data_IF_145117739865
#
_entry.id   IF_145117739865
#
_cell.length_a   1.000
_cell.length_b   1.000
_cell.length_c   1.000
_cell.angle_alpha   90.00
_cell.angle_beta   90.00
_cell.angle_gamma   90.00
#
_symmetry.space_group_name_H-M   'P 1'
#
loop_
_entity.id
_entity.type
_entity.pdbx_description
1 polymer ?
#
# COMPACT_ATOMS: atom_id res chain seq x y z
N UNK A 1 -15.29 -7.15 -19.39
CA UNK A 1 -14.61 -6.75 -18.59
C UNK A 1 -15.16 -5.19 -17.71
N UNK A 2 -15.46 -4.31 -18.66
CA UNK A 2 -15.27 -2.64 -18.04
C UNK A 2 -16.85 -2.65 -17.59
N UNK A 3 -17.33 -3.01 -17.97
CA UNK A 3 -19.06 -3.22 -17.00
C UNK A 3 -18.71 -3.41 -15.60
N UNK A 4 -18.24 -4.48 -15.31
CA UNK A 4 -17.80 -4.65 -14.27
C UNK A 4 -16.99 -4.31 -13.04
N UNK A 5 -15.82 -3.62 -13.59
CA UNK A 5 -15.08 -2.62 -13.40
C UNK A 5 -15.77 -1.55 -12.73
N UNK A 6 -16.52 -0.69 -13.34
CA UNK A 6 -17.82 0.51 -13.35
C UNK A 6 -18.62 0.01 -12.62
N UNK A 7 -18.93 -1.23 -11.97
CA UNK A 7 -20.16 -1.95 -11.56
C UNK A 7 -19.37 -1.83 -9.78
N UNK A 8 -18.30 -2.35 -9.81
CA UNK A 8 -17.48 -2.47 -8.38
C UNK A 8 -16.65 -1.03 -8.04
N UNK A 9 -16.27 -0.30 -8.76
CA UNK A 9 -16.71 0.80 -8.38
C UNK A 9 -17.69 1.87 -8.04
N UNK A 10 -19.05 1.81 -8.29
CA UNK A 10 -19.98 2.40 -8.39
C UNK A 10 -20.69 1.62 -6.22
N UNK A 11 -20.27 0.12 -6.49
CA UNK A 11 -20.61 -0.36 -5.37
C UNK A 11 -20.00 0.08 -4.10
N UNK A 12 -18.45 0.17 -4.67
CA UNK A 12 -17.57 0.86 -3.26
C UNK A 12 -17.63 2.32 -3.06
N UNK A 13 -17.91 3.16 -3.83
CA UNK A 13 -18.29 4.83 -3.71
C UNK A 13 -19.30 4.96 -3.41
N UNK A 14 -20.47 4.02 -3.08
CA UNK A 14 -22.15 4.46 -2.67
C UNK A 14 -21.84 3.93 -1.26
N UNK A 15 -21.00 3.14 -0.69
CA UNK A 15 -20.99 2.62 0.93
C UNK A 15 -19.52 4.05 0.95
N UNK A 16 -20.59 4.99 1.72
CA UNK A 16 -19.65 5.93 2.33
C UNK A 16 -18.89 6.04 3.40
N UNK A 17 -19.04 4.79 4.75
CA UNK A 17 -18.48 4.45 5.68
C UNK A 17 -17.40 3.17 5.07
N UNK A 18 -18.12 2.61 4.51
CA UNK A 18 -17.23 1.31 4.19
C UNK A 18 -15.72 2.61 3.35
N UNK A 19 -15.75 3.62 2.98
CA UNK A 19 -14.82 4.00 1.38
C UNK A 19 -13.95 4.95 3.44
N UNK A 20 -14.63 5.42 4.23
CA UNK A 20 -13.87 5.93 5.29
C UNK A 20 -13.28 5.13 6.13
N UNK A 21 -13.76 3.76 6.63
CA UNK A 21 -13.37 2.75 7.11
C UNK A 21 -11.88 2.12 6.41
N UNK A 22 -12.08 2.31 5.27
CA UNK A 22 -10.74 1.41 4.12
C UNK A 22 -9.55 1.77 4.07
N UNK A 23 -10.05 3.98 4.83
CA UNK A 23 -8.49 4.65 4.78
C UNK A 23 -7.91 4.83 6.20
N UNK A 24 -8.89 3.82 7.42
CA UNK A 24 -8.74 4.10 8.45
C UNK A 24 -7.58 3.62 9.06
N UNK A 25 -6.95 2.55 8.99
CA UNK A 25 -5.72 2.08 8.98
C UNK A 25 -4.71 3.34 8.65
N UNK A 26 -4.51 4.18 7.33
CA UNK A 26 -4.00 4.84 7.11
C UNK A 26 -4.05 6.62 7.87
N UNK A 27 -5.07 6.49 8.13
CA UNK A 27 -5.55 7.52 9.29
C UNK A 27 -5.06 7.46 10.52
N UNK A 28 -5.19 6.41 11.09
CA UNK A 28 -4.82 6.30 12.32
C UNK A 28 -3.30 6.56 13.00
N UNK A 29 -2.42 6.08 11.39
CA UNK A 29 -1.01 6.09 11.23
C UNK A 29 -0.64 7.66 11.09
N UNK A 30 -1.56 8.17 10.51
CA UNK A 30 -1.02 9.69 10.51
C UNK A 30 -1.28 10.60 11.74
N UNK A 31 -2.74 10.04 12.14
CA UNK A 31 -2.91 10.50 13.75
C UNK A 31 -2.19 10.61 14.78
N UNK A 32 -1.11 8.90 14.96
CA UNK A 32 -0.44 8.75 15.71
C UNK A 32 0.72 9.44 15.29
N UNK A 33 1.34 9.64 14.36
CA UNK A 33 2.57 10.32 14.06
C UNK A 33 2.59 11.50 14.56
N UNK A 34 1.17 12.73 14.49
CA UNK A 34 1.19 14.06 14.61
C UNK A 34 1.01 13.89 16.31
N UNK A 35 0.38 13.46 16.80
CA UNK A 35 0.00 13.19 17.97
C UNK A 35 1.03 12.92 19.16
N UNK A 36 1.73 11.77 18.66
CA UNK A 36 2.97 11.18 19.40
C UNK A 36 4.08 11.48 18.97
N UNK A 37 4.28 10.66 17.62
CA UNK A 37 5.63 10.52 17.06
C UNK A 37 6.62 12.05 16.77
N UNK A 38 5.56 12.78 16.39
CA UNK A 38 6.35 13.97 15.35
C UNK A 38 7.24 14.60 16.82
N UNK A 39 6.77 15.29 17.95
CA UNK A 39 7.50 15.39 19.17
C UNK A 39 8.87 14.95 19.57
N UNK A 40 8.51 13.63 19.57
CA UNK A 40 9.88 12.82 20.09
C UNK A 40 11.26 12.02 19.17
N UNK A 41 10.12 12.29 17.76
CA UNK A 41 11.10 12.12 16.62
C UNK A 41 12.28 13.20 16.80
N UNK A 42 11.58 14.84 16.42
CA UNK A 42 11.77 15.91 15.97
C UNK A 42 13.22 15.98 17.08
N UNK A 43 13.36 15.43 18.64
CA UNK A 43 14.41 15.52 19.47
C UNK A 43 15.65 14.55 18.95
N UNK A 44 15.42 13.47 18.54
CA UNK A 44 16.07 12.62 18.20
C UNK A 44 16.83 13.45 16.38
N UNK A 45 17.07 14.15 15.54
CA UNK A 45 17.14 14.17 14.75
C UNK A 45 17.04 16.37 14.81
N UNK A 46 17.46 16.94 15.46
CA UNK A 46 17.84 18.71 16.17
C UNK A 46 18.99 18.57 14.94
N UNK A 47 19.88 18.04 15.04
CA UNK A 47 21.09 18.27 14.15
C UNK A 47 20.70 18.71 12.20
N UNK A 48 19.51 17.71 11.81
CA UNK A 48 18.95 18.53 10.86
C UNK A 48 18.55 19.78 10.75
N UNK A 49 18.35 20.85 9.05
CA UNK A 49 18.01 22.23 8.80
C UNK A 49 16.78 22.46 9.10
N UNK A 50 16.31 21.39 8.51
CA UNK A 50 14.39 21.34 8.86
C UNK A 50 14.25 19.92 8.91
N UNK A 51 14.08 19.49 10.42
CA UNK A 51 13.60 17.86 11.12
C UNK A 51 12.38 18.02 10.82
N UNK A 52 11.40 18.90 11.00
CA UNK A 52 9.61 18.90 11.16
C UNK A 52 9.65 18.37 9.46
N UNK A 53 10.18 19.12 7.96
CA UNK A 53 9.66 18.56 7.02
C UNK A 53 10.54 17.01 6.63
N UNK A 54 11.40 17.22 7.23
CA UNK A 54 12.15 15.46 6.79
C UNK A 54 11.09 14.76 7.37
N UNK A 55 10.52 14.98 8.92
CA UNK A 55 9.25 13.60 9.38
C UNK A 55 8.54 13.48 8.81
N UNK A 56 7.66 14.99 7.91
CA UNK A 56 6.74 14.76 7.56
C UNK A 56 6.22 13.98 6.08
N UNK A 57 7.43 14.57 5.20
CA UNK A 57 7.53 13.73 3.88
C UNK A 57 7.77 12.05 4.03
N UNK A 58 8.32 11.62 4.88
CA UNK A 58 8.84 10.85 5.36
C UNK A 58 7.01 9.72 6.03
N UNK A 59 6.47 10.87 6.49
CA UNK A 59 5.01 10.03 7.24
C UNK A 59 4.17 9.66 5.93
N UNK A 60 4.10 11.15 4.98
CA UNK A 60 3.72 10.69 4.12
C UNK A 60 3.76 9.50 3.14
N UNK A 61 4.81 9.19 2.78
CA UNK A 61 5.68 7.90 2.33
C UNK A 61 4.88 6.73 2.84
N UNK A 62 5.16 6.87 3.81
CA UNK A 62 4.58 5.45 4.74
C UNK A 62 3.07 5.59 5.19
N UNK A 63 2.53 6.17 5.10
CA UNK A 63 0.80 6.36 5.09
C UNK A 63 0.08 6.13 3.65
N UNK A 64 0.79 6.78 2.62
CA UNK A 64 0.39 6.08 1.20
C UNK A 64 0.75 5.03 1.19
N UNK A 65 1.72 4.01 1.93
CA UNK A 65 1.72 2.97 1.40
C UNK A 65 1.19 1.87 2.29
N UNK A 66 0.37 2.58 3.68
CA UNK A 66 -0.58 1.49 4.36
C UNK A 66 -1.68 1.45 3.51
N UNK A 67 -2.11 2.84 2.82
CA UNK A 67 -3.42 2.87 2.53
C UNK A 67 -3.47 2.00 0.87
N UNK A 68 -2.47 1.49 -0.05
CA UNK A 68 -2.33 0.67 -0.52
C UNK A 68 -2.92 -0.50 0.18
N UNK A 69 -2.46 -0.79 0.99
CA UNK A 69 -2.64 -2.39 1.65
C UNK A 69 -4.48 -2.04 1.72
N UNK A 70 -4.79 -1.15 2.50
CA UNK A 70 -5.83 -1.44 3.17
C UNK A 70 -7.09 -1.15 2.52
N UNK A 71 -7.26 -0.30 1.29
CA UNK A 71 -8.06 0.34 0.56
C UNK A 71 -8.38 -0.88 -0.46
N UNK A 72 -7.15 -1.24 -1.31
CA UNK A 72 -7.49 -2.50 -2.07
C UNK A 72 -7.62 -3.61 -1.18
N UNK A 73 -7.38 -4.00 0.11
CA UNK A 73 -7.87 -5.08 0.69
C UNK A 73 -9.67 -4.99 1.06
N UNK A 74 -10.23 -3.60 1.46
CA UNK A 74 -11.26 -3.78 1.62
C UNK A 74 -11.89 -3.27 0.16
N UNK A 75 -11.79 -3.08 -1.19
CA UNK A 75 -12.08 -3.32 -2.21
C UNK A 75 -12.26 -4.75 -3.13
N UNK A 76 -11.24 -5.55 -2.60
CA UNK A 76 -11.31 -6.52 -2.70
C UNK A 76 -12.61 -7.93 -1.78
N UNK A 77 -12.72 -7.03 -0.86
CA UNK A 77 -13.77 -8.24 0.03
C UNK A 77 -15.17 -8.09 -0.50
N UNK A 78 -15.81 -7.06 -1.51
CA UNK A 78 -16.66 -7.51 -2.42
C UNK A 78 -16.61 -8.67 -3.59
N UNK A 79 -15.57 -8.59 -3.75
CA UNK A 79 -15.07 -10.50 -4.56
C UNK A 79 -15.70 -11.88 -3.45
N UNK A 80 -15.23 -11.37 -2.47
CA UNK A 80 -15.77 -12.12 -1.17
C UNK A 80 -17.29 -12.33 -1.02
N UNK A 81 -17.86 -11.14 -0.95
CA UNK A 81 -19.06 -10.62 -0.35
C UNK A 81 -20.36 -11.55 -1.95
N UNK A 82 -19.32 -11.10 -3.04
CA UNK A 82 -20.39 -11.88 -4.38
C UNK A 82 -20.04 -13.33 -4.29
N UNK A 83 -19.18 -13.87 -3.94
CA UNK A 83 -19.19 -15.47 -3.45
C UNK A 83 -20.01 -15.91 -2.74
N UNK A 84 -20.00 -15.26 -1.23
CA UNK A 84 -21.16 -15.62 -0.34
C UNK A 84 -22.18 -15.51 -0.50
N UNK A 85 -22.64 -14.31 -1.28
CA UNK A 85 -24.47 -14.18 -2.28
C UNK A 85 -24.18 -14.83 -3.04
N UNK A 86 -23.64 -15.91 -4.21
CA UNK A 86 -23.65 -16.47 -4.99
C UNK A 86 -24.12 -15.32 -6.61
N UNK A 87 -23.95 -14.41 -6.64
CA UNK A 87 -23.73 -13.14 -6.88
C UNK A 87 -22.57 -13.58 -8.32
N UNK A 88 -21.26 -14.30 -7.83
CA UNK A 88 -20.23 -14.85 -9.12
C UNK A 88 -20.96 -15.46 -9.64
N UNK A 89 -21.78 -16.29 -9.18
CA UNK A 89 -22.69 -17.14 -10.33
C UNK A 89 -22.98 -16.88 -11.11
N UNK A 90 -24.19 -16.01 -11.05
CA UNK A 90 -25.19 -15.23 -12.17
C UNK A 90 -23.80 -14.68 -12.77
N UNK A 91 -22.61 -13.79 -12.58
CA UNK A 91 -21.52 -13.15 -13.18
C UNK A 91 -20.94 -14.50 -14.64
N UNK A 92 -20.86 -15.68 -14.03
CA UNK A 92 -20.41 -16.78 -14.95
C UNK A 92 -21.51 -17.05 -15.78
N UNK A 93 -22.40 -16.87 -15.34
CA UNK A 93 -23.87 -17.27 -16.75
C UNK A 93 -23.85 -15.85 -17.76
N UNK A 94 -23.16 -14.64 -17.57
CA UNK A 94 -23.33 -13.70 -18.63
C UNK A 94 -22.16 -14.24 -18.99
N UNK A 95 -21.66 -15.41 -19.49
CA UNK A 95 -20.36 -15.93 -20.73
C UNK A 95 -19.15 -15.59 -20.45
N UNK A 96 -18.46 -14.74 -19.28
CA UNK A 96 -17.23 -14.29 -18.94
C UNK A 96 -16.59 -15.28 -18.33
N UNK A 97 -15.52 -15.50 -18.66
CA UNK A 97 -14.61 -16.70 -17.79
C UNK A 97 -14.13 -16.03 -16.65
N UNK A 98 -14.48 -17.28 -15.85
CA UNK A 98 -13.91 -16.89 -14.04
C UNK A 98 -12.47 -15.98 -13.81
N UNK A 99 -11.25 -15.98 -14.76
CA UNK A 99 -10.36 -15.57 -14.98
C UNK A 99 -10.76 -13.76 -15.21
N UNK A 100 -11.63 -13.46 -16.09
CA UNK A 100 -11.92 -12.22 -16.85
C UNK A 100 -12.59 -11.29 -15.47
N UNK A 101 -13.80 -12.23 -14.90
CA UNK A 101 -14.30 -12.12 -13.87
C UNK A 101 -13.47 -11.54 -12.48
N UNK A 102 -12.45 -12.23 -12.39
CA UNK A 102 -11.13 -12.51 -10.85
C UNK A 102 -10.29 -10.78 -11.16
N UNK A 103 -10.18 -10.76 -12.53
CA UNK A 103 -9.00 -9.56 -12.81
C UNK A 103 -10.08 -8.56 -13.54
N UNK A 104 -11.50 -8.35 -13.07
CA UNK A 104 -12.17 -7.09 -12.60
C UNK A 104 -12.10 -6.63 -11.56
N UNK A 105 -12.13 -7.84 -10.54
CA UNK A 105 -11.98 -7.27 -8.95
C UNK A 105 -10.83 -6.72 -9.00
N UNK A 106 -9.71 -7.05 -9.54
CA UNK A 106 -8.83 -6.74 -8.77
C UNK A 106 -7.91 -5.17 -9.61
N UNK A 107 -8.58 -5.08 -10.72
CA UNK A 107 -8.11 -3.84 -11.42
C UNK A 107 -9.31 -3.13 -10.88
N UNK A 108 -10.57 -3.06 -10.64
CA UNK A 108 -11.61 -2.38 -9.51
C UNK A 108 -10.57 -2.15 -8.09
N UNK A 109 -9.91 -2.45 -7.74
CA UNK A 109 -9.35 -2.67 -6.36
C UNK A 109 -8.49 -1.38 -6.81
N UNK A 110 -7.49 -1.85 -7.81
CA UNK A 110 -6.17 -0.70 -8.50
C UNK A 110 -6.66 0.37 -7.97
N UNK A 111 -7.53 0.86 -9.19
CA UNK A 111 -8.54 2.07 -9.35
C UNK A 111 -8.66 2.46 -7.89
N UNK A 112 -9.71 1.96 -7.12
CA UNK A 112 -10.44 2.44 -5.87
C UNK A 112 -8.88 2.69 -5.40
N UNK A 113 -7.97 1.94 -4.63
CA UNK A 113 -6.62 2.29 -4.14
C UNK A 113 -6.02 3.58 -4.45
N UNK A 114 -5.84 3.44 -5.77
CA UNK A 114 -5.31 4.95 -6.60
C UNK A 114 -5.89 6.38 -6.31
N UNK A 115 -7.37 6.32 -6.72
CA UNK A 115 -7.91 7.49 -6.36
C UNK A 115 -8.24 7.68 -4.46
N UNK A 116 -7.88 7.06 -4.11
CA UNK A 116 -7.78 7.06 -2.13
C UNK A 116 -6.48 7.45 -2.18
N UNK A 117 -5.18 6.88 -2.63
CA UNK A 117 -4.29 7.48 -2.28
C UNK A 117 -3.87 8.74 -2.36
N UNK A 118 -4.19 8.99 -3.70
CA UNK A 118 -4.29 10.55 -4.62
C UNK A 118 -4.90 11.28 -3.48
N UNK A 119 -6.04 10.66 -3.10
CA UNK A 119 -6.79 11.67 -2.27
C UNK A 119 -6.04 12.08 -0.89
N UNK A 120 -5.50 11.07 -0.07
CA UNK A 120 -4.93 10.94 1.30
C UNK A 120 -3.92 12.16 1.06
N UNK A 121 -3.03 12.26 0.20
CA UNK A 121 -1.59 12.53 -0.49
C UNK A 121 -2.30 14.37 -0.66
N UNK A 122 -3.30 14.63 -1.04
CA UNK A 122 -3.52 15.80 -1.33
C UNK A 122 -3.47 16.43 0.10
N UNK A 123 -4.54 15.72 0.88
CA UNK A 123 -5.01 15.83 2.21
C UNK A 123 -3.75 16.39 3.07
N UNK A 124 -2.80 15.52 3.02
CA UNK A 124 -1.79 15.62 3.62
C UNK A 124 -0.68 16.40 3.65
N UNK A 125 -0.21 16.67 1.62
CA UNK A 125 0.19 17.67 1.23
C UNK A 125 -0.49 19.28 1.67
N UNK A 126 -1.96 19.30 1.55
CA UNK A 126 -2.05 20.37 2.02
C UNK A 126 -1.97 20.88 3.48
N UNK A 127 -2.22 19.64 4.08
CA UNK A 127 -1.84 20.15 5.78
C UNK A 127 -0.49 20.28 6.07
N UNK A 128 0.39 19.82 5.76
CA UNK A 128 2.01 19.80 6.09
C UNK A 128 2.48 21.53 5.40
N UNK A 129 2.08 21.47 3.79
CA UNK A 129 1.96 23.14 3.77
C UNK A 129 1.38 24.14 4.46
N UNK A 130 0.60 24.00 5.30
CA UNK A 130 0.29 25.14 5.70
C UNK A 130 0.67 25.35 7.44
N UNK A 131 0.71 24.04 7.91
CA UNK A 131 1.65 23.77 9.59
C UNK A 131 3.57 24.23 9.08
N UNK A 132 4.10 22.96 8.36
CA UNK A 132 5.13 23.40 8.39
C UNK A 132 6.04 24.03 7.02
N UNK A 133 5.28 24.44 6.67
CA UNK A 133 5.40 25.33 4.56
C UNK A 133 6.54 24.41 4.15
N UNK A 134 5.87 22.85 3.30
CA UNK A 134 6.31 21.49 2.67
C UNK A 134 5.57 22.47 1.01
N UNK A 135 6.34 22.32 0.39
CA UNK A 135 7.09 22.58 -0.48
C UNK A 135 7.21 21.22 -1.71
N UNK A 136 6.02 20.32 -3.07
CA UNK A 136 6.58 19.49 -3.36
C UNK A 136 6.92 19.97 -4.71
N UNK A 137 8.04 19.77 -5.64
CA UNK A 137 7.68 20.25 -6.81
C UNK A 137 6.93 19.44 -7.87
N UNK A 138 6.19 20.03 -8.83
CA UNK A 138 5.50 19.00 -9.32
C UNK A 138 5.55 17.90 -10.47
N UNK A 139 7.30 18.16 -10.86
CA UNK A 139 8.10 16.89 -11.27
C UNK A 139 8.18 15.39 -10.16
N UNK A 140 8.44 15.98 -8.69
CA UNK A 140 7.59 14.72 -7.40
C UNK A 140 6.45 14.19 -7.53
N UNK A 141 5.27 15.32 -7.64
CA UNK A 141 4.01 15.09 -7.47
C UNK A 141 3.98 13.94 -8.86
N UNK A 142 3.97 13.95 -9.96
CA UNK A 142 3.97 12.97 -11.05
C UNK A 142 4.58 12.35 -10.69
N UNK A 143 5.92 11.84 -10.59
CA UNK A 143 6.57 9.92 -10.13
C UNK A 143 5.64 9.83 -8.74
N UNK A 144 5.30 10.50 -8.01
CA UNK A 144 4.12 10.18 -7.05
C UNK A 144 3.05 9.72 -7.15
N UNK A 145 2.60 9.94 -8.30
CA UNK A 145 1.47 9.36 -9.07
C UNK A 145 1.41 7.73 -9.71
N UNK A 146 2.74 8.21 -10.32
CA UNK A 146 3.05 6.81 -10.90
C UNK A 146 3.22 5.91 -10.00
N UNK A 147 3.57 5.88 -9.33
CA UNK A 147 4.31 4.59 -8.00
C UNK A 147 2.76 4.67 -7.34
N UNK A 148 2.21 5.32 -7.02
CA UNK A 148 0.77 5.35 -6.28
C UNK A 148 -0.21 4.12 -7.42
N UNK A 149 -0.27 4.12 -8.76
CA UNK A 149 -1.09 3.39 -9.84
C UNK A 149 -0.05 2.01 -9.33
N UNK A 150 1.03 1.53 -9.19
CA UNK A 150 2.53 0.61 -9.41
C UNK A 150 1.90 0.14 -7.38
N UNK A 151 1.74 1.12 -6.65
CA UNK A 151 1.53 0.59 -5.64
C UNK A 151 0.17 -0.31 -5.23
N UNK A 152 -0.92 0.48 -5.45
CA UNK A 152 -2.16 0.12 -5.78
C UNK A 152 -2.57 -1.20 -6.64
N UNK A 153 -1.18 -1.04 -6.93
CA UNK A 153 -1.62 -2.43 -8.36
C UNK A 153 -0.73 -3.42 -7.55
N UNK A 154 0.44 -3.86 -7.07
CA UNK A 154 1.11 -4.50 -6.27
C UNK A 154 -0.02 -4.98 -4.91
N UNK A 155 -0.34 -4.18 -4.50
CA UNK A 155 -1.25 -4.64 -3.09
C UNK A 155 -2.71 -5.53 -3.88
N UNK A 156 -3.21 -5.29 -4.70
CA UNK A 156 -4.19 -5.60 -5.34
C UNK A 156 -4.11 -6.64 -5.61
N UNK A 157 -3.07 -7.12 -6.40
CA UNK A 157 -2.60 -8.63 -6.36
C UNK A 157 -2.37 -9.22 -5.19
N UNK A 158 -1.37 -8.98 -4.45
CA UNK A 158 -1.51 -9.39 -3.23
C UNK A 158 -2.33 -9.53 -2.62
N UNK A 159 -3.07 -8.46 -2.17
CA UNK A 159 -4.50 -8.86 -1.37
C UNK A 159 -5.47 -9.77 -1.50
N UNK A 160 -5.73 -10.31 -3.12
CA UNK A 160 -6.21 -10.83 -4.20
C UNK A 160 -6.17 -12.42 -3.80
N UNK A 161 -4.56 -12.79 -3.70
CA UNK A 161 -4.23 -14.06 -3.42
C UNK A 161 -4.54 -13.91 -1.84
N UNK A 162 -4.66 -13.29 -0.73
CA UNK A 162 -4.94 -13.61 0.58
C UNK A 162 -6.26 -13.95 0.63
N UNK A 163 -7.24 -13.31 -0.11
CA UNK A 163 -8.94 -13.38 0.38
C UNK A 163 -9.44 -14.57 -0.85
N UNK A 164 -8.58 -14.85 -2.15
CA UNK A 164 -9.00 -15.64 -3.12
C UNK A 164 -9.62 -16.79 -2.29
N UNK A 165 -9.17 -17.53 -1.26
CA UNK A 165 -9.60 -18.94 -1.15
C UNK A 165 -10.97 -18.43 0.10
N UNK A 166 -10.88 -16.99 0.87
CA UNK A 166 -12.03 -16.80 1.76
C UNK A 166 -13.33 -16.92 1.14
N UNK A 167 -14.42 -17.18 1.63
CA UNK A 167 -15.65 -17.43 1.50
C UNK A 167 -16.74 -16.58 2.48
N UNK A 168 -16.34 -16.40 3.13
CA UNK A 168 -17.41 -15.53 4.12
C UNK A 168 -16.53 -14.30 4.35
N UNK A 169 -17.63 -12.88 4.57
CA UNK A 169 -17.21 -11.72 4.28
C UNK A 169 -16.68 -11.51 6.00
N UNK A 170 -17.55 -11.97 6.74
CA UNK A 170 -16.72 -12.05 8.17
C UNK A 170 -15.29 -12.35 8.28
N UNK A 171 -15.03 -13.59 7.98
CA UNK A 171 -13.41 -13.55 7.81
C UNK A 171 -12.88 -13.17 7.08
N UNK A 172 -13.35 -11.95 5.59
CA UNK A 172 -12.64 -10.85 5.57
C UNK A 172 -12.22 -9.65 6.15
N UNK A 173 -12.91 -9.62 7.29
CA UNK A 173 -13.26 -8.46 7.95
C UNK A 173 -12.26 -8.83 9.42
N UNK A 174 -12.53 -9.59 10.04
CA UNK A 174 -11.24 -10.29 10.72
C UNK A 174 -9.79 -10.25 10.14
N UNK A 175 -9.73 -10.29 8.77
CA UNK A 175 -8.59 -10.55 8.54
C UNK A 175 -7.97 -8.87 8.07
N UNK A 176 -8.70 -8.24 7.36
CA UNK A 176 -8.41 -6.81 7.30
C UNK A 176 -8.24 -6.57 8.57
N UNK A 177 -8.81 -6.47 9.70
CA UNK A 177 -8.31 -5.83 11.08
C UNK A 177 -7.08 -5.92 11.45
N UNK A 178 -7.03 -7.42 11.10
CA UNK A 178 -5.09 -7.65 11.05
C UNK A 178 -4.23 -7.19 10.76
N UNK A 179 -4.64 -7.26 9.06
CA UNK A 179 -4.26 -6.29 8.35
C UNK A 179 -3.66 -4.78 8.37
N UNK A 180 -5.19 -4.04 8.70
CA UNK A 180 -4.84 -2.90 9.35
C UNK A 180 -3.88 -2.67 10.42
N UNK A 181 -4.17 -3.22 11.22
CA UNK A 181 -3.34 -3.00 12.43
C UNK A 181 -1.50 -3.18 12.11
N UNK A 182 -1.30 -4.72 11.41
CA UNK A 182 -0.40 -4.80 10.94
C UNK A 182 0.70 -3.93 9.93
N UNK A 183 -0.37 -3.13 9.20
CA UNK A 183 0.49 -2.85 7.99
C UNK A 183 0.73 -1.44 8.49
N UNK A 184 1.04 -0.85 9.30
CA UNK A 184 1.97 0.26 9.85
C UNK A 184 3.22 -0.47 10.49
N UNK A 185 3.42 -1.68 11.39
CA UNK A 185 4.47 -1.82 11.36
C UNK A 185 5.45 -2.15 10.40
N UNK A 186 4.81 -3.30 9.64
CA UNK A 186 5.47 -3.41 8.29
C UNK A 186 5.82 -2.79 6.89
N UNK A 187 5.21 -1.31 7.13
CA UNK A 187 5.46 -0.11 6.42
C UNK A 187 6.44 0.68 7.13
N UNK A 188 6.75 0.42 8.81
CA UNK A 188 7.42 1.18 9.00
C UNK A 188 7.03 3.04 9.91
N UNK A 189 5.78 2.74 9.88
CA UNK A 189 5.24 3.67 10.24
C UNK A 189 5.21 4.27 11.39
N UNK A 190 4.64 3.12 12.68
CA UNK A 190 4.42 3.83 13.87
C UNK A 190 5.69 3.34 14.82
N UNK A 191 7.01 2.55 13.40
CA UNK A 191 8.34 2.65 14.27
C UNK A 191 8.91 2.55 13.39
N UNK A 192 10.15 3.41 13.21
CA UNK A 192 10.89 3.28 12.10
C UNK A 192 11.81 1.72 12.19
N UNK A 193 11.71 1.61 10.52
CA UNK A 193 12.32 0.10 10.36
C UNK A 193 14.11 0.19 11.11
N UNK A 194 14.51 0.56 11.57
CA UNK A 194 15.70 0.55 11.59
C UNK A 194 16.13 0.77 13.21
N UNK A 195 14.75 1.03 13.80
CA UNK A 195 14.82 0.81 14.86
C UNK A 195 14.32 -0.45 15.56
N UNK A 196 13.91 -1.12 14.72
CA UNK A 196 13.39 -2.84 15.55
C UNK A 196 14.40 -3.52 15.51
N UNK A 197 13.72 -4.54 16.10
CA UNK A 197 14.38 -5.92 16.51
C UNK A 197 14.51 -6.43 15.09
N UNK A 198 16.44 -7.12 15.00
CA UNK A 198 16.62 -7.39 13.55
C UNK A 198 15.41 -8.77 13.20
N UNK A 199 14.92 -9.39 13.85
CA UNK A 199 13.93 -10.59 13.74
C UNK A 199 12.42 -9.83 12.61
N UNK A 200 11.93 -8.65 13.86
CA UNK A 200 11.19 -7.65 13.40
C UNK A 200 11.67 -7.08 11.59
N UNK A 201 12.90 -6.59 11.32
CA UNK A 201 13.20 -5.83 10.34
C UNK A 201 13.17 -7.14 9.02
N UNK A 202 13.77 -8.29 9.47
CA UNK A 202 13.27 -9.21 8.62
C UNK A 202 12.24 -9.29 7.87
N UNK A 203 11.20 -9.37 9.22
CA UNK A 203 9.44 -9.82 8.16
C UNK A 203 9.29 -8.83 7.48
N UNK A 204 9.55 -7.67 8.03
CA UNK A 204 9.59 -6.12 7.31
C UNK A 204 10.07 -6.59 5.65
N UNK A 205 11.39 -7.00 5.52
CA UNK A 205 11.62 -7.24 4.07
C UNK A 205 11.44 -8.17 3.60
N UNK A 206 10.29 -9.20 3.87
CA UNK A 206 9.50 -10.20 3.23
C UNK A 206 8.48 -9.06 2.85
N UNK A 207 8.01 -8.19 2.78
CA UNK A 207 6.54 -7.54 2.59
C UNK A 207 7.27 -6.36 1.22
N UNK A 208 6.32 -6.79 0.13
CA UNK A 208 6.39 -5.46 -0.87
C UNK A 208 6.21 -3.85 -0.38
N UNK A 209 4.86 -3.90 0.81
CA UNK A 209 4.83 -2.45 1.11
C UNK A 209 5.59 -1.81 1.89
N UNK A 210 6.89 -2.47 2.54
CA UNK A 210 8.15 -1.57 2.92
C UNK A 210 8.89 -1.29 1.68
N UNK A 211 9.43 -1.97 0.64
CA UNK A 211 9.49 -1.23 -0.59
C UNK A 211 8.64 -0.09 -1.29
N UNK A 212 7.24 -0.21 -1.29
CA UNK A 212 6.73 0.48 -1.79
C UNK A 212 6.84 2.27 -1.11
N UNK A 213 7.03 1.78 0.67
CA UNK A 213 7.48 3.04 1.01
C UNK A 213 9.06 3.34 1.08
N UNK A 214 9.43 2.58 0.45
CA UNK A 214 10.77 3.41 0.61
C UNK A 214 10.78 3.80 -0.81
N UNK A 215 9.68 3.23 -1.93
CA UNK A 215 10.08 4.44 -3.33
C UNK A 215 9.31 5.83 -2.58
N UNK A 216 8.26 6.14 -2.23
CA UNK A 216 7.56 6.86 -1.77
C UNK A 216 8.75 7.97 -1.26
N UNK A 217 9.43 7.53 0.38
CA UNK A 217 10.24 8.29 0.94
C UNK A 217 11.79 8.93 0.08
N UNK A 218 11.78 8.05 -0.81
CA UNK A 218 13.15 8.16 -1.99
C UNK A 218 12.96 9.09 -2.88
N UNK A 219 11.47 9.41 -3.38
CA UNK A 219 10.77 10.30 -3.97
C UNK A 219 10.32 11.31 -3.49
N UNK A 220 10.09 11.91 -3.00
CA UNK A 220 9.69 13.37 -1.50
C UNK A 220 10.91 13.62 -0.71
N UNK A 221 11.46 12.55 -0.48
CA UNK A 221 12.97 13.36 0.79
C UNK A 221 13.62 13.69 -0.47
N UNK A 222 14.05 13.28 -1.52
CA UNK A 222 15.24 13.41 -2.58
C UNK A 222 16.10 15.02 -2.10
N UNK A 223 14.83 15.78 -2.38
CA UNK A 223 15.69 17.56 -2.66
C UNK A 223 16.29 17.72 -1.11
N UNK A 224 15.60 17.43 -0.53
CA UNK A 224 15.83 18.06 1.37
C UNK A 224 16.90 17.17 1.70
N UNK A 225 17.00 15.80 1.25
CA UNK A 225 18.33 14.95 1.44
C UNK A 225 19.28 15.38 0.89
N UNK A 226 19.74 16.14 -0.21
CA UNK A 226 20.86 16.46 -1.03
C UNK A 226 21.58 17.31 -0.09
N UNK A 227 21.39 17.84 1.00
CA UNK A 227 21.99 19.71 2.00
C UNK A 227 22.38 18.44 3.03
N UNK A 228 22.21 17.04 3.07
CA UNK A 228 22.63 16.34 4.48
C UNK A 228 23.81 15.83 4.56
N UNK A 229 24.80 16.38 5.37
CA UNK A 229 25.70 15.16 5.87
C UNK A 229 26.43 14.24 5.44
N UNK A 230 26.98 13.34 4.65
CA UNK A 230 26.88 11.87 4.35
C UNK A 230 26.82 11.04 5.33
N UNK A 231 27.82 11.08 6.62
CA UNK A 231 27.33 10.51 8.10
C UNK A 231 26.44 10.43 8.38
N UNK A 232 25.90 11.98 8.60
CA UNK A 232 24.29 11.67 8.96
C UNK A 232 23.40 11.09 8.18
N UNK A 233 23.13 11.23 6.54
CA UNK A 233 22.31 11.06 5.69
C UNK A 233 22.36 9.86 5.79
N UNK A 234 23.30 8.93 5.74
CA UNK A 234 23.58 7.09 6.09
C UNK A 234 22.26 6.80 7.25
N UNK A 235 23.05 7.24 8.31
CA UNK A 235 22.16 7.04 9.60
C UNK A 235 21.08 7.49 9.73
N UNK A 236 20.43 8.16 8.80
CA UNK A 236 18.92 8.94 8.66
C UNK A 236 18.30 7.76 8.05
N UNK A 237 18.75 7.47 6.66
CA UNK A 237 18.21 6.61 5.83
C UNK A 237 17.88 5.22 6.00
N UNK A 238 19.11 4.61 7.00
CA UNK A 238 18.40 3.37 7.99
C UNK A 238 18.15 3.52 8.59
N UNK A 239 18.00 4.19 9.77
CA UNK A 239 16.88 4.51 10.52
C UNK A 239 15.45 4.38 10.20
N UNK A 240 15.48 5.46 9.34
CA UNK A 240 13.79 5.46 8.91
C UNK A 240 13.52 4.62 7.73
N UNK A 241 14.32 3.82 7.59
CA UNK A 241 14.06 3.32 6.22
C UNK A 241 13.56 3.81 4.93
N UNK A 242 14.23 4.79 4.58
CA UNK A 242 13.95 5.35 3.46
C UNK A 242 14.81 4.77 2.16
N UNK A 243 15.93 3.78 2.77
CA UNK A 243 16.57 2.48 1.92
C UNK A 243 16.46 1.17 3.02
N UNK A 244 16.11 0.09 2.04
CA UNK A 244 15.83 -1.20 3.09
C UNK A 244 17.27 -1.19 2.99
N UNK A 245 17.75 -1.80 4.16
CA UNK A 245 19.11 -2.80 4.61
C UNK A 245 19.36 -4.07 3.30
N UNK A 246 19.48 -4.79 2.73
CA UNK A 246 19.92 -5.85 2.35
C UNK A 246 21.16 -6.42 2.31
N UNK A 247 21.77 -6.99 3.50
CA UNK A 247 23.31 -7.53 3.60
C UNK A 247 23.92 -6.40 3.92
N UNK A 248 23.65 -5.28 4.70
CA UNK A 248 24.50 -4.23 4.67
C UNK A 248 24.83 -2.87 3.31
N UNK A 249 23.58 -3.10 2.82
CA UNK A 249 23.70 -2.20 1.17
C UNK A 249 22.11 -1.54 1.81
N UNK A 250 22.16 -0.47 1.57
CA UNK A 250 20.64 -0.01 1.35
C UNK A 250 20.56 0.06 -0.18
N UNK A 251 18.96 -0.57 -0.70
CA UNK A 251 18.49 -0.05 -1.60
C UNK A 251 17.74 1.20 -2.17
N UNK A 252 18.42 1.52 -3.38
CA UNK A 252 18.23 2.30 -4.48
C UNK A 252 16.78 2.26 -4.73
N UNK A 253 16.37 3.33 -5.15
CA UNK A 253 15.02 3.66 -5.55
C UNK A 253 14.44 2.57 -7.13
N UNK A 254 15.54 2.37 -8.18
CA UNK A 254 15.36 1.73 -9.24
C UNK A 254 15.46 -0.31 -8.31
N UNK A 255 16.19 -0.40 -7.50
CA UNK A 255 16.54 -2.06 -6.81
C UNK A 255 14.80 -1.86 -6.21
N UNK A 256 14.13 -0.78 -5.48
CA UNK A 256 13.21 -1.34 -4.44
C UNK A 256 11.92 -1.24 -5.74
N UNK A 257 11.96 -0.67 -6.94
CA UNK A 257 10.98 -0.93 -8.03
C UNK A 257 11.17 -2.37 -8.86
N UNK A 258 12.35 -2.78 -9.01
CA UNK A 258 12.52 -4.03 -9.45
C UNK A 258 11.72 -4.88 -8.63
N UNK A 259 12.12 -4.83 -7.19
CA UNK A 259 11.36 -5.74 -6.57
C UNK A 259 10.13 -5.55 -6.49
N UNK A 260 9.41 -4.50 -6.27
CA UNK A 260 7.71 -4.25 -5.95
C UNK A 260 7.36 -5.28 -7.60
N UNK A 261 7.90 -4.61 -8.54
CA UNK A 261 7.27 -4.89 -9.57
C UNK A 261 7.36 -6.72 -9.70
N UNK A 262 8.97 -7.34 -9.87
CA UNK A 262 9.12 -8.59 -9.80
C UNK A 262 8.24 -9.59 -9.06
N UNK A 263 7.77 -8.94 -7.80
CA UNK A 263 6.93 -10.10 -6.66
C UNK A 263 5.42 -9.68 -7.14
N UNK A 264 5.33 -8.61 -7.80
CA UNK A 264 3.84 -8.68 -8.65
C UNK A 264 3.58 -9.10 -9.60
N UNK A 265 4.51 -9.71 -10.72
CA UNK A 265 4.51 -10.47 -11.69
C UNK A 265 4.41 -11.94 -11.24
N UNK A 266 5.35 -12.22 -10.14
CA UNK A 266 5.04 -13.62 -9.15
C UNK A 266 4.08 -13.89 -9.20
N UNK A 267 3.64 -12.90 -8.34
CA UNK A 267 1.53 -13.29 -7.51
C UNK A 267 1.08 -13.54 -9.14
N UNK A 268 0.85 -12.60 -9.99
CA UNK A 268 0.01 -12.36 -11.16
C UNK A 268 0.85 -14.14 -11.58
N UNK A 269 1.59 -14.44 -12.24
CA UNK A 269 1.83 -15.82 -12.66
C UNK A 269 1.16 -17.14 -12.05
N UNK A 270 1.13 -16.92 -10.27
CA UNK A 270 0.53 -17.54 -9.49
C UNK A 270 -1.26 -17.36 -9.51
N UNK A 271 -2.00 -16.30 -9.72
CA UNK A 271 -2.80 -16.01 -9.93
C UNK A 271 -3.37 -16.96 -11.36
N UNK A 272 -2.67 -16.56 -12.21
CA UNK A 272 -3.09 -17.67 -13.65
C UNK A 272 -3.07 -19.10 -13.37
N UNK A 273 -1.47 -20.01 -12.91
CA UNK A 273 -1.42 -20.96 -12.86
C UNK A 273 -2.85 -21.62 -12.12
N UNK A 274 -3.27 -20.96 -10.40
CA UNK A 274 -4.52 -21.44 -9.93
C UNK A 274 -5.62 -21.43 -10.31
N UNK A 275 -5.90 -20.08 -11.49
CA UNK A 275 -6.91 -20.29 -12.37
C UNK A 275 -6.87 -21.63 -13.20
N UNK A 276 -6.34 -21.63 -14.18
CA UNK A 276 -5.87 -22.85 -14.90
C UNK A 276 -6.38 -24.19 -14.29
N UNK A 277 -5.90 -24.32 -13.03
CA UNK A 277 -6.55 -25.46 -11.97
C UNK A 277 -7.74 -25.52 -11.43
N UNK A 278 -7.89 -24.50 -11.10
CA UNK A 278 -9.49 -24.74 -10.71
C UNK A 278 -10.51 -24.93 -11.60
N UNK A 279 -10.21 -24.24 -13.24
CA UNK A 279 -10.87 -24.84 -14.50
C UNK A 279 -10.48 -26.46 -14.82
N UNK A 280 -9.86 -26.87 -14.74
CA UNK A 280 -9.54 -28.31 -15.00
C UNK A 280 -10.47 -29.30 -13.72
N UNK A 281 -10.37 -28.84 -12.77
CA UNK A 281 -11.01 -29.55 -11.57
C UNK A 281 -13.08 -29.50 -12.20
N UNK A 282 -13.12 -28.38 -12.38
CA UNK A 282 -14.91 -28.59 -12.54
C UNK A 282 -15.08 -29.32 -14.21
N UNK A 283 -14.13 -29.67 -14.87
CA UNK A 283 -14.12 -30.40 -15.85
C UNK A 283 -14.63 -31.71 -15.82
N UNK A 284 -13.54 -32.10 -14.57
CA UNK A 284 -13.19 -33.40 -14.17
C UNK A 284 -14.21 -34.33 -13.20
N UNK A 285 -15.39 -33.14 -12.91
CA UNK A 285 -16.71 -33.41 -12.03
C UNK A 285 -17.90 -33.16 -12.40
N UNK A 286 -18.05 -33.13 -13.99
CA UNK A 286 -18.89 -33.17 -15.17
C UNK A 286 -18.78 -34.56 -15.66
#
# INVERSE_FOLDING_TARGET
MLPLIRRNLKLFFRNRAGVFFSLLGALISFGLFIIFLKSNMLDSWKQLQHPARVLDLWVIGGTLAVASITTTLSALSRMVSDLEYRVFDDLILTGLSRLKIRLSYVLAATIIGTLLQIALFLIMVSYFSWVDGISIPGYITFQVLIVTILASFSASVLNFILVYRMKNIDTVGKFSSIVGAASGFLVGIYIPIGVLPTFAQNLVKLTPGAYVAAIYRQLLMHDILKNVQPNILHNLQKTLGIGINLNGNLTTKLQNFVIVTGVTVILLIIILITNKHDQNKSVSTE
#
